data_IF_281762650310
#
_entry.id   IF_281762650310
#
_cell.length_a   1.000
_cell.length_b   1.000
_cell.length_c   1.000
_cell.angle_alpha   90.00
_cell.angle_beta   90.00
_cell.angle_gamma   90.00
#
_symmetry.space_group_name_H-M   'P 1'
#
loop_
_entity.id
_entity.type
_entity.pdbx_description
1 polymer ?
#
# COMPACT_ATOMS: atom_id res chain seq x y z
N UNK A 1 5.39 5.37 -16.60
CA UNK A 1 3.99 5.21 -15.82
C UNK A 1 4.00 6.09 -14.47
N UNK A 2 3.72 7.36 -14.91
CA UNK A 2 3.71 8.12 -13.78
C UNK A 2 1.82 7.02 -13.04
N UNK A 3 2.32 6.95 -11.67
CA UNK A 3 1.21 6.40 -10.42
C UNK A 3 1.62 7.89 -9.96
N UNK A 4 0.53 8.78 -10.30
CA UNK A 4 0.22 10.02 -9.39
C UNK A 4 -0.79 9.87 -8.23
N UNK A 5 -0.40 9.02 -7.07
CA UNK A 5 -0.16 8.85 -5.91
C UNK A 5 -0.83 9.81 -4.88
N UNK A 6 -1.17 11.12 -5.07
CA UNK A 6 -2.05 12.09 -4.47
C UNK A 6 -2.96 11.81 -4.16
N UNK A 7 -3.67 11.10 -4.77
CA UNK A 7 -5.20 10.61 -3.97
C UNK A 7 -5.42 9.57 -3.20
N UNK A 8 -4.15 8.42 -2.98
CA UNK A 8 -4.55 7.94 -1.36
C UNK A 8 -3.62 8.34 -0.24
N UNK A 9 -2.74 9.39 -0.69
CA UNK A 9 -2.07 10.17 0.42
C UNK A 9 -3.09 10.29 1.07
N UNK A 10 -4.10 11.42 0.25
CA UNK A 10 -4.70 12.32 1.47
C UNK A 10 -5.68 11.16 2.41
N UNK A 11 -6.00 10.10 2.25
CA UNK A 11 -6.67 9.39 3.16
C UNK A 11 -5.93 8.98 3.68
N UNK A 12 -4.26 9.21 4.24
CA UNK A 12 -3.63 8.62 5.53
C UNK A 12 -3.76 9.44 6.73
N UNK A 13 -4.42 10.71 6.07
CA UNK A 13 -4.27 11.90 7.71
C UNK A 13 -5.97 11.63 7.88
N UNK A 14 -6.87 11.39 6.86
CA UNK A 14 -7.93 11.24 7.15
C UNK A 14 -8.68 9.99 8.52
N UNK A 15 -9.52 10.78 9.07
CA UNK A 15 -10.42 9.60 10.32
C UNK A 15 -12.01 9.47 9.37
N UNK A 16 -12.24 8.35 9.88
CA UNK A 16 -13.24 7.72 9.00
C UNK A 16 -14.74 8.54 9.33
N UNK A 17 -14.34 8.97 10.37
CA UNK A 17 -15.37 10.28 10.66
C UNK A 17 -15.15 11.67 9.93
N UNK A 18 -14.38 12.08 9.58
CA UNK A 18 -14.09 13.38 8.38
C UNK A 18 -14.77 13.04 7.23
N UNK A 19 -14.39 11.46 6.87
CA UNK A 19 -15.07 11.09 5.25
C UNK A 19 -16.56 11.76 5.66
N UNK A 20 -17.67 10.70 6.61
CA UNK A 20 -18.44 10.63 7.05
C UNK A 20 -18.91 12.51 7.31
N UNK A 21 -18.58 13.59 7.92
CA UNK A 21 -18.69 14.37 8.19
C UNK A 21 -19.18 15.58 6.83
N UNK A 22 -17.61 15.30 5.99
CA UNK A 22 -17.88 15.96 4.67
C UNK A 22 -18.87 15.53 3.61
N UNK A 23 -19.11 14.85 3.78
CA UNK A 23 -20.73 14.13 2.75
C UNK A 23 -22.07 14.97 3.24
N UNK A 24 -22.58 14.67 4.33
CA UNK A 24 -23.60 15.09 4.66
C UNK A 24 -24.09 16.14 5.68
N UNK A 25 -24.12 17.84 5.84
CA UNK A 25 -24.73 19.04 6.32
C UNK A 25 -25.79 18.54 6.78
N UNK A 26 -26.72 17.75 7.43
CA UNK A 26 -27.44 17.72 7.86
C UNK A 26 -27.86 17.06 8.79
N UNK A 27 -26.72 15.88 9.52
CA UNK A 27 -26.90 14.97 10.46
C UNK A 27 -25.62 15.06 11.51
N UNK A 28 -25.91 16.24 11.78
CA UNK A 28 -24.78 15.79 13.16
C UNK A 28 -25.24 15.53 14.64
N UNK A 29 -26.53 14.60 14.41
CA UNK A 29 -27.81 14.05 15.52
C UNK A 29 -27.05 12.45 15.39
N UNK A 30 -27.29 11.98 14.43
CA UNK A 30 -27.39 10.22 14.47
C UNK A 30 -26.07 9.43 14.85
N UNK A 31 -24.63 10.55 14.65
CA UNK A 31 -23.08 9.85 14.81
C UNK A 31 -23.14 9.70 16.20
N UNK A 32 -24.05 10.11 16.82
CA UNK A 32 -23.92 10.34 18.67
C UNK A 32 -24.90 9.23 19.59
N UNK A 33 -25.52 7.97 18.40
CA UNK A 33 -26.17 7.24 18.94
C UNK A 33 -25.94 5.83 18.38
N UNK A 34 -24.84 5.89 17.93
CA UNK A 34 -24.18 4.27 17.18
C UNK A 34 -23.88 3.53 18.79
N UNK A 35 -24.16 2.64 18.79
CA UNK A 35 -23.33 1.65 19.91
C UNK A 35 -21.96 1.22 19.59
N UNK A 36 -21.22 1.30 20.72
CA UNK A 36 -19.91 0.94 21.17
C UNK A 36 -19.25 -0.21 19.66
N UNK A 37 -20.19 -1.07 19.80
CA UNK A 37 -19.66 -2.39 19.07
C UNK A 37 -19.28 -2.02 17.55
N UNK A 38 -20.19 -1.52 16.94
CA UNK A 38 -20.49 -0.81 15.42
C UNK A 38 -19.56 0.50 15.19
N UNK A 39 -19.05 1.12 16.17
CA UNK A 39 -18.17 2.04 16.41
C UNK A 39 -16.89 1.62 16.17
N UNK A 40 -16.47 0.58 17.30
CA UNK A 40 -15.30 -0.80 16.94
C UNK A 40 -15.36 -1.29 16.02
N UNK A 41 -16.31 -1.80 14.99
CA UNK A 41 -16.35 -2.53 13.74
C UNK A 41 -15.68 -1.56 12.42
N UNK A 42 -15.93 -0.18 12.51
CA UNK A 42 -15.70 1.12 11.56
C UNK A 42 -14.64 1.34 12.15
N UNK A 43 -13.80 1.28 12.90
CA UNK A 43 -12.76 1.54 13.09
C UNK A 43 -11.52 0.75 13.09
N UNK A 44 -12.23 -0.36 13.15
CA UNK A 44 -11.07 -1.57 12.78
C UNK A 44 -10.86 -2.03 11.37
N UNK A 45 -12.21 -1.81 10.60
CA UNK A 45 -12.56 -1.38 8.99
C UNK A 45 -11.35 0.10 8.63
N UNK A 46 -11.82 0.87 9.03
CA UNK A 46 -10.82 2.12 8.92
C UNK A 46 -8.64 1.86 8.98
N UNK A 47 -8.97 1.12 10.47
CA UNK A 47 -7.35 1.31 10.32
C UNK A 47 -7.09 -0.47 9.17
N UNK A 48 -7.60 -0.97 8.87
CA UNK A 48 -6.93 -2.09 8.16
C UNK A 48 -7.00 -1.66 6.80
N UNK A 49 -7.58 -0.39 6.52
CA UNK A 49 -7.42 0.24 5.36
C UNK A 49 -6.38 1.51 5.52
N UNK A 50 -6.25 2.15 6.28
CA UNK A 50 -5.03 3.05 6.56
C UNK A 50 -3.66 2.05 6.92
N UNK A 51 -3.49 1.05 7.40
CA UNK A 51 -2.51 0.00 7.79
C UNK A 51 -2.28 -0.10 6.26
N UNK A 52 -3.17 -0.62 5.76
CA UNK A 52 -2.77 -1.08 3.75
C UNK A 52 -2.05 -0.12 2.66
N UNK A 53 -2.78 1.52 3.58
CA UNK A 53 -2.33 2.84 2.73
C UNK A 53 -0.76 2.92 3.01
N UNK A 54 -0.28 2.53 4.29
CA UNK A 54 0.57 2.91 4.88
C UNK A 54 1.58 1.91 4.50
N UNK A 55 2.10 0.66 4.33
CA UNK A 55 2.46 -0.03 3.40
C UNK A 55 2.50 0.14 2.03
N UNK A 56 1.07 0.26 1.50
CA UNK A 56 2.23 0.86 0.34
C UNK A 56 2.72 2.21 -0.11
N UNK A 57 2.64 3.08 0.55
CA UNK A 57 2.47 4.59 0.49
C UNK A 57 4.08 4.66 0.70
N UNK A 58 4.33 4.32 2.45
CA UNK A 58 5.73 4.50 3.07
C UNK A 58 6.81 3.21 2.92
N UNK A 59 6.28 2.51 2.58
CA UNK A 59 7.14 1.06 2.12
C UNK A 59 7.57 0.45 0.62
N UNK A 60 6.50 0.51 -0.03
CA UNK A 60 6.33 -0.48 -1.21
C UNK A 60 6.80 0.99 -2.20
N UNK A 61 6.08 2.13 -2.45
CA UNK A 61 6.50 3.78 -3.35
C UNK A 61 7.58 3.95 -2.87
N UNK A 62 7.96 3.85 -1.60
CA UNK A 62 9.89 4.44 -1.52
C UNK A 62 10.75 3.95 -2.09
N UNK A 63 10.33 1.97 -1.77
CA UNK A 63 11.75 1.15 -2.54
C UNK A 63 11.49 1.21 -3.66
N UNK A 64 10.01 1.81 -4.40
CA UNK A 64 9.76 1.63 -6.09
C UNK A 64 10.50 3.10 -6.23
N UNK A 65 10.36 3.97 -5.85
CA UNK A 65 10.32 5.22 -6.50
C UNK A 65 11.56 6.00 -6.08
N UNK A 66 12.19 5.63 -4.58
CA UNK A 66 13.38 6.30 -3.75
C UNK A 66 14.67 5.28 -4.29
N UNK A 67 14.30 3.60 -4.49
CA UNK A 67 15.56 2.97 -4.89
C UNK A 67 15.78 2.53 -6.28
N UNK A 68 14.41 1.96 -6.54
CA UNK A 68 14.42 0.92 -7.52
C UNK A 68 14.73 2.03 -9.13
N UNK A 69 13.80 2.93 -9.11
CA UNK A 69 13.45 3.19 -10.40
C UNK A 69 15.20 4.54 -10.49
N UNK A 70 14.97 5.21 -9.20
CA UNK A 70 16.57 5.67 -9.28
C UNK A 70 17.83 4.82 -9.78
N UNK A 71 17.99 3.60 -9.33
CA UNK A 71 18.80 2.61 -9.26
C UNK A 71 19.04 2.66 -10.91
N UNK A 72 17.95 2.02 -11.62
CA UNK A 72 17.70 2.14 -12.84
C UNK A 72 18.28 3.09 -14.03
N UNK A 73 17.89 4.33 -13.43
CA UNK A 73 18.33 5.60 -14.27
C UNK A 73 19.55 5.42 -14.22
N UNK A 74 20.33 5.04 -13.19
CA UNK A 74 21.90 5.17 -12.82
C UNK A 74 22.48 4.15 -13.86
N UNK A 75 21.75 2.80 -13.98
CA UNK A 75 22.04 1.80 -14.76
C UNK A 75 21.83 2.42 -16.12
N UNK A 76 20.81 2.92 -16.83
CA UNK A 76 21.17 3.98 -18.19
C UNK A 76 22.13 4.76 -18.49
N UNK A 77 22.61 5.27 -17.50
CA UNK A 77 24.24 6.49 -17.07
C UNK A 77 24.99 5.45 -17.27
N UNK A 78 25.08 4.22 -17.49
CA UNK A 78 26.44 3.35 -17.22
C UNK A 78 26.85 2.79 -16.34
N UNK A 79 25.69 3.20 -14.83
CA UNK A 79 26.86 2.84 -13.60
C UNK A 79 26.14 1.93 -12.70
N UNK A 80 26.69 1.03 -12.16
CA UNK A 80 26.14 -0.20 -11.15
C UNK A 80 25.11 -1.03 -12.05
N UNK A 81 25.95 -1.06 -13.39
CA UNK A 81 25.18 -2.21 -14.21
C UNK A 81 25.43 -3.50 -14.05
N UNK A 82 26.25 -3.55 -13.15
CA UNK A 82 26.13 -5.24 -11.91
C UNK A 82 24.91 -5.43 -11.15
N UNK A 83 24.61 -4.44 -10.66
CA UNK A 83 23.29 -4.49 -9.69
C UNK A 83 21.69 -4.58 -10.25
N UNK A 84 21.24 -6.20 -10.19
CA UNK A 84 20.20 -6.48 -10.89
C UNK A 84 19.12 -6.07 -9.76
N UNK A 85 18.00 -5.28 -10.31
CA UNK A 85 16.66 -4.85 -9.38
C UNK A 85 15.97 -5.67 -9.18
N UNK A 86 16.07 -7.14 -10.12
CA UNK A 86 14.94 -7.92 -9.64
C UNK A 86 15.70 -8.63 -8.33
N UNK A 87 16.84 -9.38 -8.21
CA UNK A 87 17.65 -9.39 -7.47
C UNK A 87 17.49 -8.92 -5.66
N UNK A 88 17.59 -7.49 -5.95
CA UNK A 88 17.20 -6.34 -5.30
C UNK A 88 16.02 -6.70 -4.66
N UNK A 89 14.70 -6.45 -5.26
CA UNK A 89 13.62 -6.02 -5.03
C UNK A 89 12.45 -6.71 -5.00
N UNK A 90 12.94 -7.88 -5.46
CA UNK A 90 11.92 -9.20 -5.76
C UNK A 90 11.02 -8.84 -6.85
N UNK A 91 9.52 -9.34 -6.65
CA UNK A 91 8.21 -8.72 -7.15
C UNK A 91 7.74 -8.24 -6.54
N UNK A 92 8.28 -6.30 -6.71
CA UNK A 92 7.92 -5.70 -6.17
C UNK A 92 6.52 -4.46 -6.59
N UNK A 93 7.08 -5.52 -7.95
CA UNK A 93 6.00 -4.22 -9.02
C UNK A 93 4.35 -5.17 -8.45
N UNK A 94 4.92 -6.45 -8.65
CA UNK A 94 3.49 -7.31 -8.41
C UNK A 94 2.82 -6.71 -6.96
N UNK A 95 3.75 -6.60 -5.95
CA UNK A 95 3.28 -6.37 -4.58
C UNK A 95 2.61 -5.02 -4.49
N UNK A 96 3.37 -4.17 -5.20
CA UNK A 96 2.64 -3.03 -5.17
C UNK A 96 1.45 -2.70 -5.86
N UNK A 97 1.29 -3.36 -7.25
CA UNK A 97 0.12 -3.29 -7.72
C UNK A 97 -1.16 -4.03 -7.19
N UNK A 98 -0.95 -5.27 -6.34
CA UNK A 98 -1.89 -5.89 -5.40
C UNK A 98 -2.08 -4.93 -4.22
N UNK A 99 -1.17 -4.08 -3.79
CA UNK A 99 -1.62 -3.23 -2.10
C UNK A 99 -2.41 -2.04 -3.06
N UNK A 100 -1.83 -1.89 -4.20
CA UNK A 100 -3.05 -0.80 -4.77
C UNK A 100 -4.17 -1.03 -5.06
N UNK A 101 -4.30 -2.03 -5.88
CA UNK A 101 -5.77 -2.42 -6.08
C UNK A 101 -6.42 -2.71 -5.14
N UNK A 102 -6.05 -2.99 -4.09
CA UNK A 102 -6.37 -3.37 -2.75
C UNK A 102 -6.84 -1.93 -1.86
N UNK A 103 -6.12 -0.79 -2.16
CA UNK A 103 -6.41 0.20 -1.62
C UNK A 103 -7.73 0.95 -1.98
N UNK A 104 -7.31 1.11 -3.64
CA UNK A 104 -8.50 1.90 -4.86
C UNK A 104 -9.91 0.96 -4.94
N UNK A 105 -9.81 -0.12 -4.58
CA UNK A 105 -11.38 -0.42 -4.74
C UNK A 105 -11.58 -1.23 -3.45
N UNK A 106 -10.74 -0.72 -2.08
CA UNK A 106 -11.47 -0.69 -1.38
C UNK A 106 -12.13 0.58 -0.43
N UNK A 107 -11.39 2.01 -0.54
CA UNK A 107 -12.23 3.26 -0.69
C UNK A 107 -13.33 3.47 -1.74
N UNK A 108 -13.38 2.75 -3.10
CA UNK A 108 -14.28 3.13 -3.62
C UNK A 108 -15.81 2.26 -2.95
N UNK A 109 -15.39 1.05 -2.89
CA UNK A 109 -16.74 -0.22 -2.20
C UNK A 109 -17.01 0.92 -0.85
N UNK A 110 -16.13 1.28 0.35
CA UNK A 110 -16.25 2.08 1.10
C UNK A 110 -17.15 3.69 0.85
N UNK A 111 -16.91 4.25 -0.53
CA UNK A 111 -17.76 5.44 -0.66
C UNK A 111 -19.02 5.24 -1.47
N UNK A 112 -18.92 3.80 -2.01
CA UNK A 112 -20.59 3.52 -2.33
C UNK A 112 -21.21 2.70 -1.79
N UNK A 113 -20.81 2.21 -0.79
CA UNK A 113 -22.15 1.97 0.31
C UNK A 113 -21.83 2.57 1.79
N UNK A 114 -21.74 4.30 1.35
CA UNK A 114 -21.48 5.04 2.24
C UNK A 114 -23.15 5.79 2.45
N UNK A 115 -23.83 4.83 3.13
CA UNK A 115 -25.31 5.17 3.58
C UNK A 115 -24.69 5.34 5.14
N UNK A 116 -25.26 5.96 6.37
CA UNK A 116 -24.51 6.48 7.43
C UNK A 116 -24.82 4.89 8.37
N UNK A 117 -25.95 4.23 8.25
CA UNK A 117 -26.24 2.71 8.71
C UNK A 117 -25.10 1.58 8.13
N UNK A 118 -24.86 1.91 7.24
CA UNK A 118 -24.41 0.67 6.46
C UNK A 118 -22.97 0.44 5.92
N UNK A 119 -21.96 1.99 6.29
CA UNK A 119 -20.92 2.07 6.60
C UNK A 119 -19.75 0.83 6.68
N UNK A 120 -18.79 0.09 5.73
CA UNK A 120 -18.22 -1.07 6.05
C UNK A 120 -18.50 -2.31 6.45
N UNK A 121 -19.97 -2.24 6.11
CA UNK A 121 -20.33 -3.46 6.21
C UNK A 121 -19.66 -5.28 5.90
N UNK A 122 -19.65 -6.11 6.83
CA UNK A 122 -18.96 -7.71 6.76
C UNK A 122 -19.01 -7.61 5.04
N UNK A 123 -19.91 -7.30 4.42
CA UNK A 123 -19.95 -8.08 2.77
C UNK A 123 -19.46 -6.96 1.91
N UNK A 124 -18.89 -6.36 2.33
CA UNK A 124 -17.80 -4.98 1.64
C UNK A 124 -16.63 -5.44 1.70
N UNK A 125 -16.31 -5.84 3.26
CA UNK A 125 -14.77 -6.49 3.46
C UNK A 125 -14.71 -7.52 2.57
N UNK A 126 -15.70 -8.53 2.74
CA UNK A 126 -16.09 -10.05 2.05
C UNK A 126 -15.42 -9.69 0.54
N UNK A 127 -15.91 -8.63 0.09
CA UNK A 127 -16.29 -8.78 -1.39
C UNK A 127 -14.43 -7.87 -1.45
N UNK A 128 -14.05 -6.91 -0.87
CA UNK A 128 -12.85 -6.79 -1.20
C UNK A 128 -11.49 -7.72 -0.54
N UNK A 129 -11.97 -8.47 -0.16
CA UNK A 129 -11.05 -9.61 0.64
C UNK A 129 -10.77 -10.76 -0.51
N UNK A 130 -11.95 -11.31 -1.24
CA UNK A 130 -12.38 -11.94 -2.15
C UNK A 130 -11.70 -11.27 -3.43
N UNK A 131 -11.66 -10.16 -4.07
CA UNK A 131 -10.52 -9.41 -4.71
C UNK A 131 -9.02 -9.37 -4.54
N UNK A 132 -8.92 -9.27 -3.05
CA UNK A 132 -7.40 -9.15 -3.01
C UNK A 132 -6.94 -10.62 -2.85
N UNK A 133 -7.71 -12.04 -2.70
CA UNK A 133 -7.02 -13.53 -2.85
C UNK A 133 -6.85 -13.49 -4.77
N UNK A 134 -8.15 -12.82 -5.31
CA UNK A 134 -7.52 -12.70 -6.60
C UNK A 134 -6.41 -12.91 -7.37
N UNK A 135 -6.24 -11.34 -6.67
CA UNK A 135 -5.02 -10.51 -7.25
C UNK A 135 -3.67 -10.89 -6.97
N UNK A 136 -3.54 -11.47 -5.51
CA UNK A 136 -2.40 -11.57 -5.21
C UNK A 136 -2.50 -13.59 -5.08
N UNK A 137 -2.75 -14.12 -5.86
CA UNK A 137 -3.15 -15.00 -6.21
C UNK A 137 -3.21 -16.09 -5.00
N UNK A 138 -3.97 -15.61 -4.22
CA UNK A 138 -3.86 -16.34 -2.78
C UNK A 138 -2.95 -16.50 -1.84
N UNK A 139 -1.73 -15.58 -1.85
CA UNK A 139 -0.78 -14.95 -1.40
C UNK A 139 0.59 -15.59 -1.69
N UNK A 140 0.31 -16.25 -3.14
CA UNK A 140 1.82 -16.84 -3.65
C UNK A 140 2.81 -15.70 -4.05
N UNK A 141 1.91 -14.43 -4.36
CA UNK A 141 2.75 -12.65 -4.45
C UNK A 141 3.61 -13.05 -3.18
N UNK A 142 2.77 -12.65 -2.20
CA UNK A 142 3.53 -12.55 -1.09
C UNK A 142 4.89 -13.43 -0.69
N UNK A 143 4.30 -15.04 -1.14
CA UNK A 143 5.14 -16.12 -0.27
C UNK A 143 6.35 -16.18 -1.11
N UNK A 144 6.29 -15.74 -2.66
CA UNK A 144 7.69 -15.50 -3.30
C UNK A 144 8.20 -14.48 -2.92
N UNK A 145 7.66 -13.27 -2.19
CA UNK A 145 8.45 -12.28 -1.91
C UNK A 145 9.01 -12.81 -1.00
N UNK A 146 8.98 -13.47 0.15
CA UNK A 146 9.20 -13.84 1.42
C UNK A 146 10.06 -15.22 1.13
N UNK A 147 9.97 -15.78 0.02
CA UNK A 147 11.07 -16.62 0.02
C UNK A 147 12.33 -16.02 -0.78
N UNK A 148 12.07 -15.02 -1.20
CA UNK A 148 13.35 -14.29 -2.09
C UNK A 148 14.27 -13.50 -0.75
N UNK A 149 13.65 -13.10 -0.16
CA UNK A 149 13.88 -11.71 1.49
C UNK A 149 15.18 -12.65 1.45
N UNK A 150 15.93 -13.50 1.92
CA UNK A 150 17.24 -14.17 2.15
C UNK A 150 18.35 -13.50 1.31
N UNK A 151 17.56 -13.91 0.43
CA UNK A 151 18.83 -13.93 -0.74
C UNK A 151 19.16 -12.63 -1.37
N UNK A 152 17.71 -11.67 -1.07
CA UNK A 152 18.15 -10.23 -1.56
C UNK A 152 18.65 -9.64 -0.64
N UNK A 153 18.78 -10.01 0.57
CA UNK A 153 19.49 -9.51 1.96
C UNK A 153 20.95 -9.91 1.68
N UNK A 154 21.28 -10.93 1.37
CA UNK A 154 23.01 -11.98 1.37
C UNK A 154 22.92 -10.72 -0.39
N UNK A 155 22.40 -10.67 -1.26
CA UNK A 155 22.88 -9.74 -2.52
C UNK A 155 23.29 -8.51 -2.01
N UNK A 156 22.28 -7.64 -1.30
CA UNK A 156 22.50 -6.26 -0.84
C UNK A 156 24.05 -5.83 -0.12
N UNK A 157 24.24 -7.04 0.79
CA UNK A 157 25.31 -6.93 1.36
C UNK A 157 26.65 -6.93 0.77
N UNK A 158 26.42 -8.14 -0.69
CA UNK A 158 27.46 -7.93 -1.35
C UNK A 158 27.23 -7.33 -2.21
N UNK A 159 26.66 -6.21 -2.42
CA UNK A 159 26.56 -4.72 -3.67
C UNK A 159 27.00 -4.26 -2.75
N UNK A 160 27.00 -3.54 -1.25
CA UNK A 160 27.14 -2.97 -0.20
C UNK A 160 28.66 -2.96 -0.12
N UNK A 161 29.70 -4.06 -0.42
CA UNK A 161 30.70 -3.91 -0.70
C UNK A 161 31.54 -3.20 -1.55
N UNK A 162 30.88 -2.82 -2.79
CA UNK A 162 31.24 -1.84 -3.80
C UNK A 162 30.99 -0.29 -3.47
N UNK A 163 32.00 0.33 -3.25
CA UNK A 163 32.20 2.26 -3.06
C UNK A 163 31.04 3.03 -3.75
N UNK A 164 30.81 2.43 -4.99
CA UNK A 164 29.74 3.15 -5.86
C UNK A 164 28.57 2.90 -5.22
N UNK A 165 28.08 1.68 -5.11
CA UNK A 165 26.81 1.09 -4.48
C UNK A 165 26.50 1.80 -3.01
N UNK A 166 27.57 1.56 -2.42
CA UNK A 166 27.26 2.80 -1.12
C UNK A 166 27.14 3.56 -0.95
N UNK A 167 27.44 4.86 -1.87
CA UNK A 167 27.38 6.06 -2.03
C UNK A 167 26.19 6.24 -3.11
N UNK A 168 25.56 5.69 -3.93
CA UNK A 168 24.22 5.46 -4.06
C UNK A 168 23.01 5.06 -3.09
N UNK A 169 23.34 4.25 -2.31
CA UNK A 169 22.67 4.13 -0.93
C UNK A 169 22.45 5.16 0.15
N UNK A 170 23.36 6.27 -0.03
CA UNK A 170 23.52 7.70 1.18
C UNK A 170 23.39 8.53 0.26
N UNK A 171 23.06 8.60 -1.17
CA UNK A 171 22.30 9.75 -2.24
C UNK A 171 20.33 9.54 -2.24
N UNK A 172 19.91 7.98 -2.08
CA UNK A 172 18.62 7.71 -1.86
C UNK A 172 18.07 8.21 -0.76
#
# INVERSE_FOLDING_TARGET
SEFKDNHLAAYKSLHWSDLIASTDKQQNCQAANMSDTERKRREAVWELFKSECVFLIDHLMVLKHCFMEPLKKVQVEGSLMYAEPQDLFGNLDELSYVSYTFCKDFIAALLKDMSITDFGRTNVLLKAFQRFSAHSRDGAVYHSYCLNYTNALLYLEKLRSNTEFAEFEKWC
#
